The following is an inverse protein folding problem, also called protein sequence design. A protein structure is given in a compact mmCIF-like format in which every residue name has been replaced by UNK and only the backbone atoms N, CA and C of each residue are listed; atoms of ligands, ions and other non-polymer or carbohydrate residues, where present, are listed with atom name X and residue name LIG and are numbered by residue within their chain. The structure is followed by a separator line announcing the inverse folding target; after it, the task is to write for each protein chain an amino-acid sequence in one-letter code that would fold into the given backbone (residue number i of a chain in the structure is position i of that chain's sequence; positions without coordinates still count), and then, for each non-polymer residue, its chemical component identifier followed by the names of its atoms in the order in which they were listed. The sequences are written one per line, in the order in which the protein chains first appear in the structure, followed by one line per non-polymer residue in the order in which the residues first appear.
data_IF_043191416600
#
_entry.id   IF_043191416600
#
_cell.length_a   1.000
_cell.length_b   1.000
_cell.length_c   1.000
_cell.angle_alpha   90.00
_cell.angle_beta   90.00
_cell.angle_gamma   90.00
#
_symmetry.space_group_name_H-M   'P 1'
#
loop_
_entity.id
_entity.type
_entity.pdbx_description
1 polymer ?
#
# COMPACT_ATOMS: atom_id res chain seq x y z
N UNK A 1 -8.91 -1.70 12.87
CA UNK A 1 -8.51 -2.96 12.04
C UNK A 1 -8.31 -2.56 10.87
N UNK A 2 -7.36 -3.35 10.31
CA UNK A 2 -7.43 -3.71 9.17
C UNK A 2 -6.85 -4.82 8.40
N UNK A 3 -7.90 -4.80 7.45
CA UNK A 3 -7.41 -6.33 6.69
C UNK A 3 -6.60 -6.66 5.57
N UNK A 4 -5.90 -7.61 5.49
CA UNK A 4 -5.07 -7.52 4.30
C UNK A 4 -5.11 -8.37 3.59
N UNK A 5 -5.64 -8.89 2.30
CA UNK A 5 -5.72 -9.94 1.48
C UNK A 5 -4.75 -10.21 0.34
N UNK A 6 -4.12 -11.14 0.14
CA UNK A 6 -2.77 -11.15 -1.34
C UNK A 6 -3.65 -12.30 -1.74
N UNK A 7 -3.44 -11.30 -2.97
CA UNK A 7 -3.54 -12.23 -4.51
C UNK A 7 -2.78 -12.50 -5.19
N UNK A 8 -2.33 -13.68 -5.25
CA UNK A 8 -1.30 -13.79 -6.53
C UNK A 8 -1.66 -14.78 -7.63
N UNK A 9 -1.13 -13.82 -8.53
CA UNK A 9 -0.90 -14.23 -10.33
C UNK A 9 0.05 -14.37 -11.04
N UNK A 10 -0.01 -15.27 -12.25
CA UNK A 10 1.74 -15.24 -12.49
C UNK A 10 2.52 -14.79 -12.52
N UNK A 11 2.51 -13.03 -12.69
CA UNK A 11 3.21 -12.15 -12.90
C UNK A 11 3.29 -11.14 -11.80
N UNK A 12 2.22 -11.28 -10.94
CA UNK A 12 1.89 -10.19 -10.11
C UNK A 12 1.28 -10.65 -8.67
N UNK A 13 1.53 -9.64 -7.60
CA UNK A 13 0.83 -9.84 -6.48
C UNK A 13 -0.05 -8.56 -6.02
N UNK A 14 -1.10 -8.71 -5.42
CA UNK A 14 -1.85 -8.00 -5.04
C UNK A 14 -2.30 -7.85 -4.01
N UNK A 15 -1.90 -6.60 -3.04
CA UNK A 15 -2.07 -6.93 -1.77
C UNK A 15 -3.83 -5.48 -1.56
N UNK A 16 -4.88 -6.36 -1.33
CA UNK A 16 -6.09 -5.29 -0.98
C UNK A 16 -6.06 -5.09 0.43
N UNK A 17 -6.27 -3.99 0.81
CA UNK A 17 -6.58 -3.14 1.96
C UNK A 17 -7.88 -2.95 2.65
N UNK A 18 -8.23 -3.49 3.64
CA UNK A 18 -9.86 -2.85 4.07
C UNK A 18 -9.21 -2.28 5.47
N UNK A 19 -10.12 -1.10 5.87
CA UNK A 19 -10.32 -1.41 7.35
C UNK A 19 -9.48 0.57 7.66
N UNK A 20 -8.45 0.73 8.77
CA UNK A 20 -8.16 1.40 8.95
C UNK A 20 -6.64 1.31 9.19
N UNK A 21 -5.72 2.07 8.23
CA UNK A 21 -4.28 2.16 7.87
C UNK A 21 -3.40 2.68 9.61
N UNK A 22 -3.42 2.54 10.52
CA UNK A 22 -2.96 3.41 11.53
C UNK A 22 -2.71 2.64 12.67
N UNK A 23 -1.94 3.44 13.25
CA UNK A 23 -1.38 2.78 14.53
C UNK A 23 -0.33 1.67 14.57
N UNK A 24 -0.76 0.94 15.39
CA UNK A 24 -0.16 -0.30 15.52
C UNK A 24 -0.26 -1.47 13.89
N UNK A 25 -1.30 -1.50 13.10
CA UNK A 25 -1.79 -1.46 12.23
C UNK A 25 -0.88 -1.29 10.90
N UNK A 26 -0.09 -0.08 10.63
CA UNK A 26 0.91 0.13 9.94
C UNK A 26 1.98 -0.29 10.20
N UNK A 27 2.68 -1.01 11.59
CA UNK A 27 3.76 -1.46 11.86
C UNK A 27 3.48 -3.45 11.04
N UNK A 28 2.11 -3.63 11.21
CA UNK A 28 1.52 -4.82 10.59
C UNK A 28 2.21 -5.16 9.43
N UNK A 29 1.42 -3.93 8.72
CA UNK A 29 1.61 -3.55 7.24
C UNK A 29 3.35 -3.80 6.90
N UNK A 30 4.05 -2.93 7.74
CA UNK A 30 5.05 -2.72 7.65
C UNK A 30 6.18 -3.94 7.49
N UNK A 31 6.03 -4.64 8.80
CA UNK A 31 6.23 -5.88 8.75
C UNK A 31 5.95 -7.39 7.92
N UNK A 32 4.79 -6.99 6.78
CA UNK A 32 4.58 -7.82 5.52
C UNK A 32 5.80 -7.37 4.96
N UNK A 33 5.53 -6.30 4.58
CA UNK A 33 6.39 -5.75 3.20
C UNK A 33 7.86 -6.07 3.30
N UNK A 34 8.46 -6.00 4.97
CA UNK A 34 9.49 -6.23 4.95
C UNK A 34 9.94 -7.65 5.02
N UNK A 35 8.98 -8.74 5.57
CA UNK A 35 9.08 -9.93 5.28
C UNK A 35 8.82 -10.37 4.20
N UNK A 36 8.61 -9.50 3.44
CA UNK A 36 7.76 -10.13 1.71
C UNK A 36 9.25 -10.77 0.81
N UNK A 37 9.14 -12.32 0.45
CA UNK A 37 9.96 -12.81 -0.44
C UNK A 37 9.47 -12.68 -1.79
N UNK A 38 9.87 -11.69 -2.61
CA UNK A 38 9.28 -11.39 -3.79
C UNK A 38 10.72 -11.65 -4.99
N UNK A 39 10.42 -12.93 -5.45
CA UNK A 39 11.48 -13.37 -7.07
C UNK A 39 11.13 -11.71 -7.99
N UNK A 40 12.56 -11.82 -8.51
CA UNK A 40 12.82 -11.23 -9.50
C UNK A 40 11.37 -11.28 -10.73
N UNK A 41 10.58 -10.04 -11.00
CA UNK A 41 10.08 -10.17 -12.13
C UNK A 41 8.53 -10.25 -11.64
N UNK A 42 8.42 -9.99 -10.51
CA UNK A 42 6.93 -9.92 -9.63
C UNK A 42 6.52 -8.70 -9.30
N UNK A 43 5.47 -8.13 -9.83
CA UNK A 43 5.31 -6.47 -9.82
C UNK A 43 4.10 -6.95 -8.52
N UNK A 44 4.67 -5.68 -7.29
CA UNK A 44 2.92 -5.75 -6.07
C UNK A 44 2.44 -4.62 -7.13
N UNK A 45 1.54 -4.80 -6.94
CA UNK A 45 0.53 -3.85 -6.62
C UNK A 45 -0.22 -3.79 -4.99
N UNK A 46 -0.95 -2.45 -4.58
CA UNK A 46 -1.41 -2.41 -2.94
C UNK A 46 -2.74 -1.45 -3.81
N UNK A 47 -3.92 -2.35 -3.50
CA UNK A 47 -4.82 -1.60 -3.61
C UNK A 47 -5.89 -1.16 -2.52
N UNK A 48 -6.31 0.01 -2.15
CA UNK A 48 -6.76 0.25 -1.12
C UNK A 48 -8.16 0.56 -1.05
N UNK A 49 -8.76 -0.85 -1.33
CA UNK A 49 -10.33 -1.28 -1.24
C UNK A 49 -11.65 -0.43 -0.51
N UNK A 50 -11.04 -0.84 0.76
CA UNK A 50 -11.82 0.01 1.66
C UNK A 50 -11.06 0.54 2.43
N UNK A 51 -10.78 0.88 2.18
CA UNK A 51 -9.61 2.21 3.98
C UNK A 51 -10.25 3.28 3.94
N UNK A 52 -10.41 3.28 5.51
CA UNK A 52 -11.61 4.55 5.66
C UNK A 52 -10.10 5.31 6.08
N UNK A 53 -9.42 5.05 6.56
CA UNK A 53 -8.77 6.27 7.46
C UNK A 53 -7.24 6.19 6.61
N UNK A 54 -6.29 6.82 7.03
CA UNK A 54 -4.72 6.37 6.66
C UNK A 54 -4.12 7.93 7.31
N UNK A 55 -3.33 6.97 8.66
CA UNK A 55 -2.50 8.32 9.37
C UNK A 55 -1.45 8.72 8.81
N UNK A 56 -0.53 9.64 9.25
CA UNK A 56 0.50 10.16 8.68
C UNK A 56 2.12 8.73 8.28
N UNK A 57 1.61 7.90 9.42
CA UNK A 57 2.71 6.97 9.27
C UNK A 57 2.27 6.32 7.86
N UNK A 58 1.12 5.58 7.85
CA UNK A 58 0.45 5.09 6.76
C UNK A 58 1.03 5.12 5.76
N UNK A 59 0.56 6.51 5.18
CA UNK A 59 1.14 7.59 4.62
C UNK A 59 2.31 7.31 3.92
N UNK A 60 3.43 7.45 4.95
CA UNK A 60 4.95 7.54 4.70
C UNK A 60 5.65 6.00 4.07
N UNK A 61 4.53 4.98 4.92
CA UNK A 61 5.06 3.27 4.07
C UNK A 61 4.70 3.18 3.12
N UNK A 62 3.73 3.98 2.58
CA UNK A 62 3.04 3.59 1.42
C UNK A 62 3.82 4.37 -0.22
N UNK A 63 4.01 5.76 0.47
CA UNK A 63 4.97 6.28 0.00
C UNK A 63 6.30 5.96 -0.49
N UNK A 64 7.14 5.06 0.43
CA UNK A 64 8.20 4.40 0.50
C UNK A 64 8.10 3.08 -0.50
N UNK A 65 6.77 2.10 -0.26
CA UNK A 65 6.60 1.62 -1.08
C UNK A 65 6.38 1.46 -2.70
N UNK A 66 5.74 2.98 -2.93
CA UNK A 66 5.68 3.08 -4.04
C UNK A 66 7.28 3.62 -5.02
N UNK A 67 8.29 4.36 -3.56
CA UNK A 67 9.21 4.60 -4.28
C UNK A 67 9.88 2.99 -4.44
N UNK A 68 9.81 1.92 -4.30
CA UNK A 68 10.01 0.76 -4.55
C UNK A 68 9.40 -0.04 -5.63
N UNK A 69 8.63 1.34 -6.27
CA UNK A 69 8.04 0.60 -7.57
C UNK A 69 7.06 -0.11 -7.38
N UNK A 70 6.17 -0.08 -6.53
CA UNK A 70 5.17 -0.75 -5.83
C UNK A 70 3.92 0.12 -6.25
N UNK A 71 2.93 -0.28 -7.38
CA UNK A 71 2.22 0.37 -7.93
C UNK A 71 0.84 0.31 -6.38
N UNK A 72 0.38 1.79 -6.30
CA UNK A 72 -0.93 1.97 -5.22
C UNK A 72 -1.82 2.65 -5.57
N UNK A 73 -2.85 1.39 -5.69
CA UNK A 73 -4.65 2.25 -6.16
C UNK A 73 -5.22 2.50 -4.86
N UNK A 74 -5.84 3.36 -5.67
CA UNK A 74 -7.15 3.73 -4.31
C UNK A 74 -8.80 3.50 -4.73
N UNK A 75 -9.47 3.49 -3.59
CA UNK A 75 -10.86 3.28 -4.30
C UNK A 75 -11.60 4.08 -3.43
N UNK A 76 -12.18 4.76 -4.23
CA UNK A 76 -13.50 6.05 -3.27
C UNK A 76 -11.96 7.06 -3.17
N UNK A 77 -13.15 9.00 -2.75
CA UNK A 77 -12.62 9.21 -3.20
C UNK A 77 -11.35 10.35 -2.09
N UNK A 78 -11.46 9.65 -0.84
CA UNK A 78 -10.31 10.16 -0.20
C UNK A 78 -9.43 9.49 -0.40
N UNK A 79 -9.32 7.75 -0.55
CA UNK A 79 -8.68 7.16 -0.69
C UNK A 79 -7.19 7.91 -1.36
N UNK A 80 -8.48 7.88 -2.96
CA UNK A 80 -8.08 8.35 -3.92
C UNK A 80 -6.58 9.82 -4.29
N UNK A 81 -7.52 10.59 -3.45
CA UNK A 81 -6.88 11.85 -2.55
C UNK A 81 -5.34 11.60 -1.81
N UNK A 82 -5.36 10.34 -0.90
CA UNK A 82 -3.92 10.01 -0.80
C UNK A 82 -3.25 9.72 -1.68
N UNK A 83 -3.75 8.84 -2.50
CA UNK A 83 -2.89 8.02 -3.06
C UNK A 83 -1.74 8.97 -3.92
N UNK A 84 -2.87 9.81 -4.53
CA UNK A 84 -2.16 11.27 -5.82
C UNK A 84 -1.71 11.69 -4.93
N UNK A 85 -1.22 12.42 -3.44
CA UNK A 85 -0.73 12.70 -2.39
C UNK A 85 0.66 12.07 -2.27
N UNK A 86 0.63 10.84 -2.37
CA UNK A 86 1.70 9.85 -2.30
C UNK A 86 2.86 9.74 -3.52
N UNK A 87 1.67 9.82 -4.70
CA UNK A 87 2.96 9.74 -5.69
C UNK A 87 3.22 11.30 -6.15
N UNK A 88 2.60 12.34 -6.04
CA UNK A 88 2.90 13.33 -6.54
C UNK A 88 4.17 13.70 -5.14
N UNK A 89 4.03 13.51 -4.11
CA UNK A 89 5.20 13.63 -3.36
C UNK A 89 6.77 13.01 -3.87
N UNK A 90 6.23 11.70 -4.23
CA UNK A 90 7.41 10.82 -4.44
C UNK A 90 7.75 11.27 -5.87
N UNK A 91 7.02 11.83 -7.18
CA UNK A 91 7.22 12.24 -7.87
C UNK A 91 8.39 13.74 -8.17
N UNK A 92 8.64 14.42 -6.87
CA UNK A 92 8.77 15.95 -6.68
C UNK A 92 10.43 16.10 -6.66
N UNK A 93 10.81 14.94 -6.99
CA UNK A 93 12.34 14.82 -6.77
C UNK A 93 13.27 14.98 -7.93
#
# INVERSE_FOLDING_TARGET
MLKVTIKQAASAETWELEGKLSGDWVKELERCWNERSSPAGISLHVHLKAVSYIDTAGKQLLAEMHEHGVEIRGCGCMTNAVVEEITRHSSAN
#
